data_IF_219754720380
#
_entry.id   IF_219754720380
#
_cell.length_a   1.000
_cell.length_b   1.000
_cell.length_c   1.000
_cell.angle_alpha   90.00
_cell.angle_beta   90.00
_cell.angle_gamma   90.00
#
_symmetry.space_group_name_H-M   'P 1'
#
loop_
_entity.id
_entity.type
_entity.pdbx_description
1 polymer ?
#
# COMPACT_ATOMS: atom_id res chain seq x y z
N UNK A 1 -17.51 72.98 10.34
CA UNK A 1 -17.69 71.83 9.99
C UNK A 1 -17.56 71.74 8.68
N UNK A 2 -15.85 70.89 8.10
CA UNK A 2 -15.70 71.11 6.81
C UNK A 2 -15.73 70.11 6.07
N UNK A 3 -16.62 69.46 4.95
CA UNK A 3 -17.15 68.70 4.44
C UNK A 3 -16.22 68.19 2.83
N UNK A 4 -15.06 67.91 3.12
CA UNK A 4 -14.52 67.48 1.44
C UNK A 4 -15.23 66.63 0.77
N UNK A 5 -15.45 66.15 -0.01
CA UNK A 5 -16.06 65.33 -1.45
C UNK A 5 -14.79 65.30 -1.95
N UNK A 6 -14.19 64.25 -2.21
CA UNK A 6 -13.21 64.36 -3.36
C UNK A 6 -13.60 63.41 -4.40
N UNK A 7 -13.87 63.67 -5.39
CA UNK A 7 -14.60 63.05 -6.83
C UNK A 7 -13.14 62.41 -7.02
N UNK A 8 -12.93 60.39 -7.18
CA UNK A 8 -11.66 59.61 -7.71
C UNK A 8 -11.99 59.04 -8.83
N UNK A 9 -11.40 59.53 -10.30
CA UNK A 9 -11.53 58.84 -11.42
C UNK A 9 -11.29 57.70 -11.50
N UNK A 10 -11.65 56.85 -12.40
CA UNK A 10 -11.43 55.23 -13.11
C UNK A 10 -9.93 55.30 -13.24
N UNK A 11 -9.48 53.84 -13.38
CA UNK A 11 -8.69 53.56 -13.97
C UNK A 11 -8.75 51.91 -13.99
N UNK A 12 -8.97 51.79 -14.79
CA UNK A 12 -8.52 50.09 -16.09
C UNK A 12 -8.71 48.76 -15.21
N UNK A 13 -9.40 48.10 -15.64
CA UNK A 13 -9.46 46.44 -15.53
C UNK A 13 -8.20 45.91 -16.43
N UNK A 14 -7.23 45.20 -15.99
CA UNK A 14 -5.87 44.28 -16.39
C UNK A 14 -6.09 43.26 -15.82
N UNK A 15 -6.61 42.02 -16.29
CA UNK A 15 -6.50 40.61 -15.86
C UNK A 15 -5.15 40.23 -16.74
N UNK A 16 -4.77 39.68 -15.68
CA UNK A 16 -3.45 38.85 -15.48
C UNK A 16 -3.51 37.87 -15.55
N UNK A 17 -3.57 36.81 -16.22
CA UNK A 17 -3.44 35.70 -16.71
C UNK A 17 -2.15 34.71 -15.89
N UNK A 18 -3.16 34.00 -14.96
CA UNK A 18 -1.08 32.70 -14.51
C UNK A 18 -1.25 31.68 -15.45
N UNK A 19 -0.47 32.19 -16.35
CA UNK A 19 0.18 30.94 -16.83
C UNK A 19 0.37 29.49 -16.09
N UNK A 20 0.22 28.32 -16.24
CA UNK A 20 0.57 27.28 -15.48
C UNK A 20 2.22 26.82 -15.81
N UNK A 21 3.23 27.37 -15.24
CA UNK A 21 4.36 26.40 -14.59
C UNK A 21 4.10 25.23 -15.49
N UNK A 22 4.76 24.60 -16.84
CA UNK A 22 4.81 23.72 -17.00
C UNK A 22 6.20 22.93 -16.77
N UNK A 23 6.06 22.15 -15.47
CA UNK A 23 7.20 21.50 -15.38
C UNK A 23 7.05 20.02 -14.64
N UNK A 24 6.65 19.26 -15.69
CA UNK A 24 6.41 17.62 -15.79
C UNK A 24 7.75 17.09 -15.39
N UNK A 25 8.54 17.20 -14.63
CA UNK A 25 9.32 15.86 -14.59
C UNK A 25 8.98 14.66 -15.08
N UNK A 26 8.54 14.13 -15.97
CA UNK A 26 8.13 12.41 -16.13
C UNK A 26 9.32 11.44 -15.67
N UNK A 27 8.79 11.32 -14.49
CA UNK A 27 9.71 9.65 -13.89
C UNK A 27 8.95 8.84 -15.06
N UNK A 28 10.25 7.88 -15.97
CA UNK A 28 9.16 7.03 -16.16
C UNK A 28 9.17 5.98 -14.96
N UNK A 29 7.69 5.44 -15.48
CA UNK A 29 6.58 4.82 -15.19
C UNK A 29 7.57 3.64 -14.51
N UNK A 30 7.58 2.95 -13.83
CA UNK A 30 8.39 2.03 -13.03
C UNK A 30 7.38 0.77 -13.77
N UNK A 31 8.01 -0.37 -14.29
CA UNK A 31 7.62 -1.40 -14.84
C UNK A 31 6.68 -1.89 -14.16
N UNK A 32 5.40 -2.39 -14.28
CA UNK A 32 4.68 -3.15 -13.56
C UNK A 32 5.07 -4.32 -13.40
N UNK A 33 5.37 -4.49 -12.20
CA UNK A 33 5.95 -6.20 -11.47
C UNK A 33 4.47 -7.04 -11.90
N UNK A 34 4.61 -7.53 -12.72
CA UNK A 34 3.38 -8.66 -12.65
C UNK A 34 3.92 -9.84 -12.63
N UNK A 35 3.05 -10.46 -11.23
CA UNK A 35 3.20 -11.71 -10.59
C UNK A 35 3.06 -12.72 -11.53
N UNK A 36 4.33 -13.99 -12.13
CA UNK A 36 3.82 -14.93 -13.53
C UNK A 36 3.37 -16.12 -12.53
N UNK A 37 3.65 -16.43 -11.42
CA UNK A 37 2.99 -17.34 -10.84
C UNK A 37 2.98 -17.73 -9.60
N UNK A 38 2.37 -17.75 -8.97
CA UNK A 38 2.51 -18.12 -7.31
C UNK A 38 1.92 -19.52 -6.91
N UNK A 39 2.08 -20.40 -6.04
CA UNK A 39 1.83 -21.51 -5.58
C UNK A 39 1.59 -21.50 -4.09
N UNK A 40 0.34 -21.58 -3.76
CA UNK A 40 -0.13 -21.35 -2.40
C UNK A 40 -1.08 -22.96 -1.55
N UNK A 41 -0.96 -22.75 -0.41
CA UNK A 41 -2.05 -23.76 -0.19
C UNK A 41 -2.50 -23.50 1.38
N UNK A 42 -3.44 -24.14 1.50
CA UNK A 42 -3.78 -23.62 3.15
C UNK A 42 -3.00 -24.16 4.28
N UNK A 43 -3.55 -23.19 5.27
CA UNK A 43 -2.26 -23.49 6.76
C UNK A 43 -2.47 -25.09 6.69
N UNK A 44 -3.63 -25.77 6.86
CA UNK A 44 -4.29 -27.22 7.33
C UNK A 44 -3.22 -28.17 6.10
N UNK A 45 -2.31 -27.56 5.12
CA UNK A 45 -2.32 -28.89 4.70
C UNK A 45 -0.46 -29.21 4.82
N UNK A 46 -0.26 -28.46 6.14
CA UNK A 46 1.37 -28.05 6.75
C UNK A 46 1.75 -30.10 6.29
N UNK A 47 3.04 -29.86 6.26
CA UNK A 47 3.72 -31.45 5.84
C UNK A 47 4.16 -31.62 7.18
N UNK A 48 4.33 -31.12 8.12
CA UNK A 48 5.15 -31.25 9.44
C UNK A 48 4.51 -30.53 10.59
N UNK A 49 5.41 -30.56 11.95
CA UNK A 49 5.08 -29.38 12.95
C UNK A 49 6.01 -28.13 12.70
N UNK A 50 7.00 -28.04 12.44
CA UNK A 50 8.28 -27.52 12.27
C UNK A 50 7.58 -26.30 11.12
N UNK A 51 7.03 -26.98 9.75
CA UNK A 51 6.57 -25.77 8.82
C UNK A 51 5.53 -25.66 9.28
N UNK A 52 4.69 -25.74 10.19
CA UNK A 52 3.54 -24.71 10.50
C UNK A 52 3.63 -24.02 11.49
N UNK A 53 5.44 -24.14 12.09
CA UNK A 53 5.86 -23.08 12.98
C UNK A 53 6.40 -22.28 12.72
N UNK A 54 6.73 -22.49 11.40
CA UNK A 54 7.80 -21.69 10.62
C UNK A 54 6.32 -20.66 10.14
N UNK A 55 5.45 -21.36 9.17
CA UNK A 55 4.45 -20.29 8.37
C UNK A 55 3.88 -19.40 9.60
N UNK A 56 3.73 -19.68 10.73
CA UNK A 56 3.10 -18.95 11.98
C UNK A 56 3.67 -17.82 12.84
N UNK A 57 5.41 -17.80 12.67
CA UNK A 57 6.12 -17.49 12.57
C UNK A 57 6.24 -16.13 11.91
N UNK A 58 6.26 -16.38 10.72
CA UNK A 58 6.55 -15.37 9.56
C UNK A 58 5.62 -14.61 9.39
N UNK A 59 3.72 -15.15 9.82
CA UNK A 59 2.57 -14.67 9.70
C UNK A 59 2.58 -13.87 10.96
N UNK A 60 2.92 -13.93 11.91
CA UNK A 60 3.42 -12.88 13.40
C UNK A 60 3.80 -12.00 12.63
N UNK A 61 5.28 -12.64 12.43
CA UNK A 61 6.16 -11.47 11.73
C UNK A 61 5.82 -10.47 11.12
N UNK A 62 5.15 -10.49 9.86
CA UNK A 62 4.01 -9.81 8.90
C UNK A 62 3.39 -9.09 9.90
N UNK A 63 2.46 -9.30 10.58
CA UNK A 63 1.35 -8.90 11.14
C UNK A 63 2.07 -7.78 12.37
N UNK A 64 3.01 -8.04 12.64
CA UNK A 64 4.10 -6.96 13.79
C UNK A 64 4.70 -5.97 12.24
N UNK A 65 5.18 -6.21 11.72
CA UNK A 65 5.72 -5.29 10.94
C UNK A 65 4.01 -4.12 10.08
N UNK A 66 3.02 -5.45 9.87
CA UNK A 66 2.44 -3.94 9.49
C UNK A 66 1.94 -3.14 10.52
N UNK A 67 2.14 -3.67 11.82
CA UNK A 67 1.44 -2.73 12.92
C UNK A 67 2.28 -1.38 13.23
N UNK A 68 3.81 -2.12 13.17
CA UNK A 68 4.49 -1.35 13.49
C UNK A 68 5.21 -0.24 12.60
N UNK A 69 5.25 -0.42 11.06
CA UNK A 69 5.72 0.69 10.12
C UNK A 69 4.12 1.28 9.51
N UNK A 70 3.24 0.88 9.83
CA UNK A 70 2.06 1.02 8.87
C UNK A 70 0.88 1.62 10.53
N UNK A 71 0.38 1.22 11.13
CA UNK A 71 -0.13 1.34 12.69
C UNK A 71 -1.41 0.73 12.23
N UNK A 72 -1.15 -0.14 11.76
CA UNK A 72 -2.55 -1.10 11.19
C UNK A 72 -2.75 -2.55 11.92
N UNK A 73 -3.67 -3.13 13.10
CA UNK A 73 -3.84 -4.27 13.10
C UNK A 73 -4.72 -4.76 12.13
N UNK A 74 -3.98 -6.19 11.37
CA UNK A 74 -5.11 -7.22 10.71
C UNK A 74 -6.28 -7.27 11.10
N UNK A 75 -6.44 -7.47 12.54
CA UNK A 75 -7.77 -7.30 13.07
C UNK A 75 -8.50 -9.26 12.35
N UNK A 76 -7.99 -10.09 11.94
CA UNK A 76 -8.63 -11.23 11.32
C UNK A 76 -6.92 -12.19 11.23
N UNK A 77 -6.66 -12.89 12.57
CA UNK A 77 -5.40 -13.87 12.39
C UNK A 77 -6.15 -15.15 12.61
N UNK A 78 -6.59 -16.09 11.67
CA UNK A 78 -7.06 -17.18 11.95
C UNK A 78 -6.60 -18.52 10.64
N UNK A 79 -6.79 -19.90 10.63
CA UNK A 79 -6.35 -20.58 9.75
C UNK A 79 -6.75 -20.19 8.50
N UNK A 80 -7.49 -19.43 8.33
CA UNK A 80 -8.07 -18.98 6.54
C UNK A 80 -7.42 -17.87 6.45
N UNK A 81 -7.16 -17.30 7.33
CA UNK A 81 -5.99 -15.61 6.51
C UNK A 81 -4.75 -15.93 6.41
N UNK A 82 -4.41 -17.51 6.95
CA UNK A 82 -2.67 -18.05 6.60
C UNK A 82 -2.64 -18.83 5.68
N UNK A 83 -1.87 -18.57 4.70
CA UNK A 83 -1.40 -19.29 3.52
C UNK A 83 -0.07 -19.64 3.76
N UNK A 84 0.57 -20.74 3.13
CA UNK A 84 1.46 -21.59 2.81
C UNK A 84 2.13 -20.97 1.46
N UNK A 85 3.11 -20.02 1.66
CA UNK A 85 4.05 -20.03 0.10
C UNK A 85 4.94 -21.07 -0.49
N UNK A 86 4.36 -21.65 -1.92
CA UNK A 86 5.60 -22.58 -1.97
C UNK A 86 6.33 -22.06 -2.99
N UNK A 87 7.79 -22.24 -3.28
CA UNK A 87 8.77 -22.19 -4.57
C UNK A 87 8.11 -22.33 -5.53
N UNK A 88 8.03 -21.85 -6.61
CA UNK A 88 7.64 -22.03 -8.14
C UNK A 88 8.74 -22.78 -8.39
N UNK A 89 8.39 -23.56 -10.00
CA UNK A 89 9.25 -24.31 -10.24
C UNK A 89 10.56 -23.38 -11.15
N UNK A 90 11.68 -23.51 -10.85
CA UNK A 90 12.52 -22.31 -11.03
C UNK A 90 13.06 -21.40 -10.14
N UNK A 91 12.52 -21.79 -9.45
CA UNK A 91 12.93 -20.49 -8.41
C UNK A 91 13.99 -20.56 -7.58
N UNK A 92 14.82 -19.54 -7.26
CA UNK A 92 16.40 -19.32 -7.10
C UNK A 92 16.57 -20.73 -5.68
N UNK A 93 18.00 -20.91 -5.90
CA UNK A 93 18.81 -21.80 -5.18
C UNK A 93 18.42 -21.23 -3.32
N UNK A 94 17.60 -22.22 -2.68
CA UNK A 94 17.12 -21.87 -1.68
C UNK A 94 15.86 -21.25 -1.19
N UNK A 95 15.22 -21.42 -2.12
CA UNK A 95 13.89 -20.74 -1.73
C UNK A 95 12.85 -21.85 -1.08
N UNK A 96 12.35 -21.58 -0.22
CA UNK A 96 11.71 -22.07 0.81
C UNK A 96 10.49 -21.62 0.95
N UNK A 97 9.59 -22.25 1.65
CA UNK A 97 8.29 -22.47 2.36
C UNK A 97 7.75 -21.18 2.95
N UNK A 98 7.08 -20.75 2.81
CA UNK A 98 6.92 -19.04 3.63
C UNK A 98 5.18 -19.07 3.81
N UNK A 99 5.22 -18.11 5.19
CA UNK A 99 4.08 -18.17 5.73
C UNK A 99 3.71 -16.77 5.47
N UNK A 100 2.39 -16.48 4.91
CA UNK A 100 1.79 -15.01 4.83
C UNK A 100 0.35 -14.77 5.36
N UNK A 101 -0.10 -13.51 5.67
CA UNK A 101 -1.01 -13.30 5.98
C UNK A 101 -2.13 -12.51 4.65
N UNK A 102 -3.55 -13.16 4.61
CA UNK A 102 -4.20 -12.29 3.55
C UNK A 102 -5.13 -12.03 4.26
N UNK A 103 -6.11 -11.42 3.42
CA UNK A 103 -7.32 -10.52 3.69
C UNK A 103 -7.03 -9.33 4.61
N UNK A 104 -6.19 -8.71 4.20
CA UNK A 104 -6.09 -7.51 4.79
C UNK A 104 -6.97 -6.46 3.99
N UNK A 105 -8.37 -6.26 4.13
CA UNK A 105 -8.74 -4.98 3.47
C UNK A 105 -8.79 -4.05 4.86
N UNK A 106 -8.13 -2.47 4.57
CA UNK A 106 -8.03 -1.20 5.14
C UNK A 106 -9.41 -1.34 5.51
N UNK A 107 -9.69 0.10 7.00
CA UNK A 107 -10.42 0.35 7.23
C UNK A 107 -11.46 0.95 6.05
N UNK A 108 -12.55 -0.27 6.03
CA UNK A 108 -13.89 0.15 5.41
C UNK A 108 -14.08 1.46 5.13
N UNK A 109 -13.53 2.49 4.20
CA UNK A 109 -14.29 3.84 4.30
C UNK A 109 -15.68 4.20 4.32
N UNK A 110 -15.94 4.40 5.66
CA UNK A 110 -17.23 4.54 5.99
C UNK A 110 -17.69 5.47 4.52
N UNK A 111 -18.33 5.22 3.42
CA UNK A 111 -18.68 6.26 3.08
C UNK A 111 -20.06 6.79 3.76
#
# INVERSE_FOLDING_TARGET
MASTNENVPSADATSQEHTPRAGSSTQPARPARRVKEVNTRSLTDFKDTRELAQVMLDAITAHKRLYEDANILHGDVNPNTLVIFEPVAGAEEGARTMGALIDYDGPSQRR
#
